data_IF_258162132081
#
_entry.id   IF_258162132081
#
_cell.length_a   1.000
_cell.length_b   1.000
_cell.length_c   1.000
_cell.angle_alpha   90.00
_cell.angle_beta   90.00
_cell.angle_gamma   90.00
#
_symmetry.space_group_name_H-M   'P 1'
#
loop_
_entity.id
_entity.type
_entity.pdbx_description
1 polymer ?
#
# COMPACT_ATOMS: atom_id res chain seq x y z
N UNK A 1 43.43 27.24 33.73
CA UNK A 1 43.88 26.29 34.78
C UNK A 1 42.39 25.63 34.82
N UNK A 2 42.68 23.81 34.97
CA UNK A 2 41.55 22.91 34.72
C UNK A 2 40.69 22.79 34.16
N UNK A 3 40.65 22.10 33.22
CA UNK A 3 39.78 21.24 32.69
C UNK A 3 38.72 20.03 33.10
N UNK A 4 37.39 20.02 32.91
CA UNK A 4 36.51 18.68 33.12
C UNK A 4 35.62 18.95 32.61
N UNK A 5 34.89 18.30 31.58
CA UNK A 5 34.79 16.72 31.10
C UNK A 5 34.00 15.71 31.57
N UNK A 6 33.61 14.73 30.56
CA UNK A 6 32.55 13.60 31.87
C UNK A 6 31.06 14.15 32.10
N UNK A 7 29.87 13.65 31.61
CA UNK A 7 29.41 12.66 30.84
C UNK A 7 28.46 12.34 30.45
N UNK A 8 27.97 11.86 29.54
CA UNK A 8 26.87 10.89 28.63
C UNK A 8 25.32 10.85 28.82
N UNK A 9 24.32 10.49 27.91
CA UNK A 9 23.07 10.21 28.09
C UNK A 9 21.96 10.92 28.44
N UNK A 10 21.36 11.40 27.78
CA UNK A 10 20.29 10.30 26.24
C UNK A 10 18.90 10.73 25.69
N UNK A 11 18.69 10.08 24.91
CA UNK A 11 17.51 9.79 23.98
C UNK A 11 16.78 11.19 23.49
N UNK A 12 17.37 11.30 22.22
CA UNK A 12 16.47 12.01 21.01
C UNK A 12 14.73 11.69 20.87
N UNK A 13 14.09 12.50 21.65
CA UNK A 13 12.62 12.34 21.15
C UNK A 13 12.76 12.72 19.42
N UNK A 14 12.88 11.50 18.44
CA UNK A 14 12.21 11.68 17.45
C UNK A 14 10.95 11.15 17.25
N UNK A 15 10.04 12.15 17.50
CA UNK A 15 8.62 11.15 16.79
C UNK A 15 8.76 11.22 15.58
N UNK A 16 8.46 10.17 15.10
CA UNK A 16 8.16 9.43 13.95
C UNK A 16 6.77 9.66 13.31
N UNK A 17 6.39 10.64 12.46
CA UNK A 17 5.06 10.47 12.24
C UNK A 17 4.65 9.10 11.13
N UNK A 18 3.60 8.69 11.25
CA UNK A 18 2.86 7.55 10.44
C UNK A 18 2.20 8.27 9.34
N UNK A 19 3.06 7.89 8.10
CA UNK A 19 2.40 8.19 6.43
C UNK A 19 2.24 7.12 6.56
N UNK A 20 0.38 7.09 6.34
CA UNK A 20 0.12 6.27 5.66
C UNK A 20 -0.02 6.10 4.06
N UNK A 21 0.25 5.18 3.36
CA UNK A 21 0.70 6.24 2.08
C UNK A 21 -0.98 5.74 0.84
N UNK A 22 -1.82 6.71 1.03
CA UNK A 22 -2.45 7.03 -0.47
C UNK A 22 -2.71 8.38 -0.88
N UNK A 23 -2.99 8.18 -1.43
CA UNK A 23 -3.15 10.28 -2.43
C UNK A 23 -3.86 10.97 -1.58
N UNK A 24 -3.14 12.28 -1.62
CA UNK A 24 -3.90 13.37 -1.04
C UNK A 24 -3.82 13.90 0.65
N UNK A 25 -2.97 14.88 0.76
CA UNK A 25 -3.24 15.83 1.17
C UNK A 25 -3.81 16.19 2.81
N UNK A 26 -3.08 15.75 3.96
CA UNK A 26 -3.54 15.74 5.41
C UNK A 26 -2.75 16.99 5.83
N UNK A 27 -3.50 18.14 5.74
CA UNK A 27 -3.73 19.05 7.16
C UNK A 27 -4.05 18.65 8.43
N UNK A 28 -3.34 18.05 9.24
CA UNK A 28 -4.25 17.79 10.72
C UNK A 28 -4.47 18.94 11.45
N UNK A 29 -6.01 19.46 11.52
CA UNK A 29 -6.30 20.24 12.37
C UNK A 29 -6.39 19.53 14.01
N UNK A 30 -5.81 20.75 14.93
CA UNK A 30 -5.81 20.07 16.31
C UNK A 30 -7.28 20.55 16.89
N UNK A 31 -7.98 19.98 17.43
CA UNK A 31 -8.41 20.84 18.22
C UNK A 31 -9.26 19.75 19.48
N UNK A 32 -9.11 20.10 20.55
CA UNK A 32 -9.88 19.68 21.96
C UNK A 32 -9.63 18.93 22.48
N UNK A 33 -9.36 18.71 23.67
CA UNK A 33 -9.65 17.84 24.99
C UNK A 33 -11.32 17.60 25.04
N UNK A 34 -11.55 16.50 25.17
CA UNK A 34 -12.33 15.84 26.52
C UNK A 34 -12.66 14.95 26.75
N UNK A 35 -12.24 14.36 28.30
CA UNK A 35 -12.28 13.49 28.82
C UNK A 35 -13.43 12.43 29.30
N UNK A 36 -13.51 10.94 29.30
CA UNK A 36 -14.29 10.59 30.13
C UNK A 36 -13.41 9.07 30.06
N UNK A 37 -13.15 8.44 31.11
CA UNK A 37 -12.52 7.59 31.44
C UNK A 37 -13.21 5.84 31.45
N UNK A 38 -12.28 5.17 30.35
CA UNK A 38 -13.24 3.65 30.97
C UNK A 38 -12.17 2.35 31.22
N UNK A 39 -12.00 1.73 32.11
CA UNK A 39 -10.94 0.95 32.39
C UNK A 39 -10.52 -0.55 31.35
N UNK A 40 -10.41 -0.45 30.31
CA UNK A 40 -9.59 -1.63 29.44
C UNK A 40 -7.88 -1.16 28.93
N UNK A 41 -7.18 -1.48 29.81
CA UNK A 41 -5.77 -1.70 29.28
C UNK A 41 -5.91 -1.90 27.89
N UNK A 42 -5.37 -0.64 26.89
CA UNK A 42 -4.85 -1.19 25.38
C UNK A 42 -3.68 -2.59 25.33
N UNK A 43 -4.14 -3.35 25.09
CA UNK A 43 -2.63 -4.60 25.17
C UNK A 43 -2.07 -3.39 23.99
N UNK A 44 -0.63 -2.94 23.74
CA UNK A 44 0.00 -2.60 22.91
C UNK A 44 0.16 -3.51 21.54
N UNK A 45 -1.21 -2.81 20.53
CA UNK A 45 -1.29 -3.10 19.01
C UNK A 45 -0.09 -3.09 18.71
N UNK A 46 0.88 -4.13 17.76
CA UNK A 46 1.71 -4.25 17.71
C UNK A 46 1.79 -3.63 16.03
N UNK A 47 2.43 -2.56 16.23
CA UNK A 47 2.47 -1.67 14.79
C UNK A 47 3.07 -2.22 13.69
N UNK A 48 2.80 -2.98 13.24
CA UNK A 48 3.14 -3.55 11.71
C UNK A 48 3.57 -2.49 10.91
N UNK A 49 4.85 -2.35 11.57
CA UNK A 49 5.81 -1.30 10.22
C UNK A 49 5.66 -2.16 9.13
N UNK A 50 4.84 -1.23 7.85
CA UNK A 50 4.81 -2.11 6.73
C UNK A 50 6.41 -2.41 6.19
N UNK A 51 6.85 -3.67 5.40
CA UNK A 51 7.50 -3.53 5.15
C UNK A 51 8.15 -3.41 3.80
N UNK A 52 8.45 -2.22 3.87
CA UNK A 52 8.97 -1.85 2.38
C UNK A 52 10.68 -2.53 2.43
N UNK A 53 10.54 -2.45 1.30
CA UNK A 53 11.94 -2.88 0.73
C UNK A 53 12.96 -2.06 0.25
N UNK A 54 14.31 -1.83 0.51
CA UNK A 54 15.17 -0.89 -0.34
C UNK A 54 15.33 -1.84 -1.45
N UNK A 55 15.51 -0.88 -2.78
CA UNK A 55 15.50 -1.10 -3.74
C UNK A 55 16.99 -1.97 -4.23
N UNK A 56 18.13 -1.88 -3.26
CA UNK A 56 19.20 -2.64 -2.89
C UNK A 56 18.94 -4.30 -3.25
N UNK A 57 17.77 -4.44 -2.30
CA UNK A 57 17.20 -5.67 -2.07
C UNK A 57 15.90 -6.01 -3.51
N UNK A 58 16.01 -5.68 -4.30
CA UNK A 58 15.39 -6.09 -5.41
C UNK A 58 16.11 -7.24 -6.18
N UNK A 59 15.05 -8.83 -6.20
CA UNK A 59 15.18 -9.51 -7.33
C UNK A 59 16.11 -9.49 -8.45
N UNK A 60 16.88 -10.33 -8.85
CA UNK A 60 17.61 -10.24 -9.98
C UNK A 60 16.71 -10.66 -11.37
N UNK A 61 15.65 -11.24 -10.95
CA UNK A 61 14.72 -11.56 -11.92
C UNK A 61 13.45 -10.34 -12.29
N UNK A 62 13.37 -8.98 -11.51
CA UNK A 62 12.91 -8.02 -11.13
C UNK A 62 14.09 -6.78 -11.80
N UNK A 63 14.96 -7.05 -11.80
CA UNK A 63 16.33 -5.96 -12.26
C UNK A 63 16.07 -5.10 -14.00
N UNK A 64 15.76 -6.16 -14.46
CA UNK A 64 15.52 -5.87 -16.02
C UNK A 64 14.37 -4.72 -15.78
N UNK A 65 13.05 -4.80 -15.43
CA UNK A 65 12.33 -4.05 -15.23
C UNK A 65 12.44 -2.54 -14.93
N UNK A 66 13.38 -2.31 -13.98
CA UNK A 66 13.55 -1.37 -12.82
C UNK A 66 15.28 -0.19 -13.83
N UNK A 67 15.80 -0.90 -14.34
CA UNK A 67 17.51 -0.34 -15.26
C UNK A 67 17.67 1.14 -15.15
N UNK A 68 16.24 1.58 -15.79
CA UNK A 68 16.18 3.00 -16.36
C UNK A 68 15.19 3.74 -15.77
N UNK A 69 14.96 3.41 -14.48
CA UNK A 69 14.03 4.26 -13.19
C UNK A 69 14.58 5.03 -11.88
N UNK A 70 14.02 5.71 -11.34
CA UNK A 70 14.36 6.01 -10.78
C UNK A 70 13.72 5.54 -8.79
N UNK A 71 13.74 4.43 -8.79
CA UNK A 71 12.58 3.51 -8.08
C UNK A 71 13.85 3.71 -6.68
N UNK A 72 13.30 4.59 -5.15
CA UNK A 72 13.89 4.13 -4.12
C UNK A 72 13.83 2.75 -3.26
N UNK A 73 12.58 2.32 -3.67
CA UNK A 73 11.77 0.98 -2.99
C UNK A 73 10.72 0.56 -3.50
N UNK A 74 10.61 -0.92 -2.70
CA UNK A 74 8.75 -1.12 -3.64
C UNK A 74 8.36 -1.90 -2.29
N UNK A 75 7.84 -2.64 -2.34
CA UNK A 75 6.67 -4.10 -2.19
C UNK A 75 5.58 -4.79 -2.86
N UNK A 76 6.82 -5.78 -2.86
CA UNK A 76 5.47 -6.73 -3.50
C UNK A 76 4.27 -7.28 -2.70
N UNK A 77 3.34 -7.33 -3.60
CA UNK A 77 2.12 -7.96 -3.30
C UNK A 77 1.65 -9.18 -3.37
N UNK A 78 2.63 -9.82 -4.36
CA UNK A 78 1.97 -11.64 -4.73
C UNK A 78 2.25 -11.56 -6.00
N UNK A 79 2.77 -12.89 -6.47
CA UNK A 79 3.03 -13.52 -7.76
C UNK A 79 2.39 -14.95 -8.17
N UNK A 80 1.87 -14.69 -9.40
CA UNK A 80 0.79 -15.69 -9.91
C UNK A 80 1.58 -16.17 -11.14
N UNK A 81 2.12 -17.06 -11.30
CA UNK A 81 2.84 -18.04 -12.24
C UNK A 81 4.14 -16.63 -13.08
N UNK A 82 3.77 -16.22 -13.97
CA UNK A 82 5.14 -15.19 -14.66
C UNK A 82 4.55 -13.85 -14.34
N UNK A 83 4.06 -13.99 -13.09
CA UNK A 83 3.51 -12.45 -13.04
C UNK A 83 3.60 -12.01 -11.52
N UNK A 84 4.14 -10.68 -11.21
CA UNK A 84 4.20 -10.03 -10.04
C UNK A 84 3.73 -9.38 -9.99
N UNK A 85 2.37 -8.77 -8.68
CA UNK A 85 2.08 -7.05 -8.34
C UNK A 85 3.20 -6.74 -7.33
N UNK A 86 3.58 -5.34 -7.74
CA UNK A 86 4.41 -5.06 -7.05
C UNK A 86 4.06 -3.29 -6.81
N UNK A 87 4.29 -2.63 -5.26
CA UNK A 87 4.31 -1.34 -5.76
C UNK A 87 5.41 -0.92 -5.97
N UNK A 88 6.14 0.13 -6.55
CA UNK A 88 7.42 1.34 -6.61
C UNK A 88 6.85 2.52 -6.18
N UNK A 89 8.01 3.18 -5.55
CA UNK A 89 8.19 4.30 -5.05
C UNK A 89 8.39 5.41 -5.84
N UNK A 90 8.97 5.51 -6.71
CA UNK A 90 9.95 6.94 -7.61
C UNK A 90 8.56 8.25 -7.38
N UNK A 91 9.96 9.13 -7.25
CA UNK A 91 9.68 10.79 -7.41
C UNK A 91 9.16 11.17 -6.04
N UNK A 92 9.35 10.08 -4.38
CA UNK A 92 8.62 9.92 -3.59
C UNK A 92 6.82 9.81 -3.61
N UNK A 93 6.71 9.06 -4.58
CA UNK A 93 5.38 8.76 -4.58
C UNK A 93 5.55 7.26 -5.06
N UNK A 94 4.10 6.86 -4.60
CA UNK A 94 3.85 4.94 -4.38
C UNK A 94 2.58 4.68 -5.93
N UNK A 95 3.28 4.01 -6.71
CA UNK A 95 2.31 3.31 -7.88
C UNK A 95 2.43 2.12 -7.55
N UNK A 96 1.15 1.32 -8.16
CA UNK A 96 1.23 -0.04 -8.28
C UNK A 96 1.25 -0.42 -9.72
N UNK A 97 2.31 -1.19 -10.08
CA UNK A 97 1.90 -2.44 -11.33
C UNK A 97 2.58 -4.02 -11.61
N UNK A 98 2.13 -4.51 -12.34
CA UNK A 98 2.28 -5.99 -12.81
C UNK A 98 3.86 -5.62 -13.68
N UNK A 99 4.56 -6.73 -13.08
CA UNK A 99 5.82 -7.21 -13.40
C UNK A 99 5.50 -8.89 -14.56
N UNK A 100 5.49 -8.45 -15.77
CA UNK A 100 5.73 -9.70 -16.01
C UNK A 100 7.36 -10.47 -17.25
N UNK A 101 7.27 -11.04 -16.13
CA UNK A 101 9.05 -11.94 -16.03
C UNK A 101 9.11 -13.27 -16.97
N UNK A 102 9.99 -13.13 -18.05
CA UNK A 102 10.37 -14.35 -18.87
C UNK A 102 11.90 -14.52 -19.00
N UNK A 103 12.25 -15.62 -18.08
CA UNK A 103 13.78 -15.91 -18.10
C UNK A 103 14.77 -15.16 -18.14
N UNK A 104 15.20 -14.07 -19.08
CA UNK A 104 16.13 -13.69 -19.15
C UNK A 104 15.49 -11.57 -19.36
N UNK A 105 13.90 -11.96 -19.37
CA UNK A 105 13.53 -10.41 -19.85
C UNK A 105 12.32 -10.14 -18.48
N UNK A 106 12.09 -9.20 -18.32
CA UNK A 106 10.94 -8.25 -17.46
C UNK A 106 10.55 -7.34 -18.01
N UNK A 107 9.26 -6.85 -18.15
CA UNK A 107 8.37 -6.09 -18.72
C UNK A 107 7.77 -5.26 -17.36
N UNK A 108 7.56 -4.30 -17.18
CA UNK A 108 6.31 -3.74 -16.72
C UNK A 108 5.01 -3.39 -17.29
N UNK A 109 3.69 -3.71 -16.89
CA UNK A 109 2.66 -3.87 -17.42
C UNK A 109 1.65 -2.68 -17.63
N UNK A 110 1.49 -2.11 -16.16
CA UNK A 110 0.75 -0.91 -16.13
C UNK A 110 2.05 0.22 -15.90
N UNK A 111 1.18 1.60 -16.74
CA UNK A 111 2.16 2.40 -16.61
C UNK A 111 1.85 3.56 -15.34
N UNK A 112 2.84 3.98 -15.09
CA UNK A 112 2.63 5.22 -13.59
C UNK A 112 1.20 5.75 -13.64
N UNK A 113 1.04 6.46 -14.85
CA UNK A 113 -0.04 7.18 -14.98
C UNK A 113 -1.35 6.59 -15.54
N UNK A 114 -1.01 5.22 -14.99
CA UNK A 114 -2.47 4.92 -15.53
C UNK A 114 -2.61 3.50 -13.98
N UNK A 115 -1.76 3.92 -13.24
CA UNK A 115 -2.07 3.36 -11.97
C UNK A 115 -3.42 3.50 -11.11
N UNK A 116 -4.09 1.98 -10.97
CA UNK A 116 -5.40 1.76 -10.53
C UNK A 116 -6.43 2.74 -11.82
N UNK A 117 -6.18 3.10 -12.55
CA UNK A 117 -7.28 3.49 -13.84
C UNK A 117 -8.16 2.56 -14.63
N UNK A 118 -7.51 1.32 -14.71
CA UNK A 118 -8.00 0.04 -14.90
C UNK A 118 -8.46 -1.33 -14.33
N UNK A 119 -9.07 -2.19 -14.45
CA UNK A 119 -9.20 -3.18 -13.70
C UNK A 119 -7.62 -3.84 -14.51
N UNK A 120 -7.40 -5.00 -13.49
CA UNK A 120 -6.32 -5.80 -13.61
C UNK A 120 -5.82 -6.90 -14.92
N UNK A 121 -7.27 -7.41 -15.17
CA UNK A 121 -7.60 -8.41 -16.25
C UNK A 121 -6.98 -7.06 -17.70
N UNK A 122 -7.14 -6.02 -17.40
CA UNK A 122 -6.48 -5.49 -18.75
C UNK A 122 -4.88 -5.57 -19.24
N UNK A 123 -4.24 -6.01 -18.10
CA UNK A 123 -3.22 -6.40 -18.34
C UNK A 123 -2.95 -7.87 -18.38
N UNK A 124 -3.34 -8.81 -18.24
CA UNK A 124 -2.55 -10.17 -17.38
C UNK A 124 -4.23 -10.72 -17.51
N UNK A 125 -4.10 -12.01 -17.83
CA UNK A 125 -5.08 -13.11 -17.70
C UNK A 125 -6.01 -13.04 -16.39
N UNK A 126 -7.87 -13.23 -16.42
CA UNK A 126 -8.57 -12.87 -15.58
C UNK A 126 -7.96 -13.54 -14.25
N UNK A 127 -7.93 -14.89 -14.32
CA UNK A 127 -7.69 -15.75 -13.44
C UNK A 127 -5.94 -14.90 -12.59
N UNK A 128 -4.90 -14.80 -12.99
CA UNK A 128 -3.70 -14.23 -13.04
C UNK A 128 -4.43 -12.92 -11.84
N UNK A 129 -5.12 -12.09 -12.93
CA UNK A 129 -5.43 -10.78 -12.32
C UNK A 129 -5.86 -10.91 -10.56
N UNK A 130 -7.31 -11.89 -10.67
CA UNK A 130 -7.58 -12.09 -9.40
C UNK A 130 -7.31 -12.34 -8.45
N UNK A 131 -6.12 -13.63 -8.53
CA UNK A 131 -5.18 -14.17 -7.55
C UNK A 131 -4.16 -13.54 -6.77
N UNK A 132 -3.75 -12.20 -7.87
CA UNK A 132 -2.75 -11.13 -7.50
C UNK A 132 -3.55 -10.64 -6.38
N UNK A 133 -4.68 -9.75 -6.84
CA UNK A 133 -5.43 -8.93 -5.89
C UNK A 133 -5.96 -10.09 -4.78
N UNK A 134 -6.09 -11.27 -4.28
CA UNK A 134 -6.46 -12.29 -3.15
C UNK A 134 -4.64 -11.93 -2.41
N UNK A 135 -3.71 -12.31 -3.30
CA UNK A 135 -2.38 -11.96 -2.40
C UNK A 135 -2.37 -10.72 -1.79
N UNK A 136 -2.29 -9.80 -2.28
CA UNK A 136 -2.28 -8.54 -2.05
C UNK A 136 -2.88 -7.96 -1.02
N UNK A 137 -4.75 -8.40 -0.82
CA UNK A 137 -5.16 -8.36 0.37
C UNK A 137 -4.86 -9.41 1.62
N UNK A 138 -4.82 -10.30 1.15
CA UNK A 138 -3.99 -11.43 2.94
C UNK A 138 -2.90 -10.44 3.19
N UNK A 139 -2.00 -10.04 2.22
CA UNK A 139 -1.06 -9.30 2.59
C UNK A 139 -1.43 -7.83 3.42
N UNK A 140 -2.15 -7.33 2.71
CA UNK A 140 -2.46 -6.50 3.26
C UNK A 140 -2.86 -6.15 4.58
N UNK A 141 -3.94 -6.86 4.80
CA UNK A 141 -4.31 -7.80 6.06
C UNK A 141 -3.21 -8.22 7.31
N UNK A 142 -2.18 -8.92 6.99
CA UNK A 142 -1.06 -8.76 7.77
C UNK A 142 -0.54 -7.78 8.09
N UNK A 143 -0.05 -7.13 7.58
CA UNK A 143 0.69 -5.62 7.61
C UNK A 143 -0.03 -4.41 8.41
N UNK A 144 -1.41 -5.10 7.73
CA UNK A 144 -2.89 -3.87 9.18
C UNK A 144 -2.37 -4.71 10.54
N UNK A 145 -1.75 -5.87 10.75
CA UNK A 145 -1.71 -6.43 11.94
C UNK A 145 -3.45 -7.71 12.18
N UNK A 146 -3.76 -7.65 11.61
CA UNK A 146 -5.12 -8.36 10.95
C UNK A 146 -6.77 -7.87 10.40
N UNK A 147 -7.18 -8.84 10.28
CA UNK A 147 -8.77 -8.48 9.22
C UNK A 147 -9.34 -7.31 10.15
N UNK A 148 -9.63 -6.93 11.55
CA UNK A 148 -10.10 -6.32 12.11
C UNK A 148 -9.93 -4.90 12.08
N UNK A 149 -8.41 -4.93 12.01
CA UNK A 149 -7.88 -3.59 11.83
C UNK A 149 -8.15 -3.00 10.16
N UNK A 150 -7.34 -3.88 9.45
CA UNK A 150 -7.56 -3.68 8.14
C UNK A 150 -9.02 -3.05 7.55
N UNK A 151 -9.74 -3.55 8.20
CA UNK A 151 -11.84 -2.99 8.15
C UNK A 151 -11.84 -2.02 8.24
N UNK A 152 -11.15 -1.72 9.98
CA UNK A 152 -11.64 -0.47 10.50
C UNK A 152 -10.90 0.42 9.39
N UNK A 153 -9.63 0.58 9.01
CA UNK A 153 -9.16 1.71 8.49
C UNK A 153 -9.50 1.59 7.00
N UNK A 154 -9.86 0.52 6.72
CA UNK A 154 -10.50 0.39 4.84
C UNK A 154 -11.86 1.26 4.70
N UNK A 155 -12.71 0.94 6.00
CA UNK A 155 -13.80 1.72 5.95
C UNK A 155 -14.09 3.17 5.90
N UNK A 156 -12.92 3.39 6.87
CA UNK A 156 -12.80 5.20 7.57
C UNK A 156 -12.01 5.97 6.27
N UNK A 157 -11.63 5.02 5.30
CA UNK A 157 -10.79 5.81 4.11
C UNK A 157 -12.04 5.89 2.74
N UNK A 158 -12.92 4.81 2.97
CA UNK A 158 -13.84 4.19 1.73
C UNK A 158 -15.01 5.08 2.18
N UNK A 159 -15.33 5.59 3.00
CA UNK A 159 -16.34 5.89 3.60
C UNK A 159 -16.02 7.96 3.54
N UNK A 160 -14.98 8.33 3.46
CA UNK A 160 -14.74 9.27 3.30
C UNK A 160 -15.63 10.26 2.32
N UNK A 161 -16.38 11.29 2.88
CA UNK A 161 -17.30 11.87 1.57
C UNK A 161 -16.09 12.80 0.66
N UNK A 162 -14.87 12.90 0.99
CA UNK A 162 -14.38 14.05 0.40
C UNK A 162 -13.14 13.52 -0.97
N UNK A 163 -13.44 11.68 -0.91
CA UNK A 163 -12.47 11.00 -1.66
C UNK A 163 -13.23 9.92 -2.63
N UNK A 164 -13.08 10.19 -4.13
CA UNK A 164 -13.60 9.38 -4.60
C UNK A 164 -12.50 8.12 -5.02
N UNK A 165 -13.03 7.17 -4.23
CA UNK A 165 -11.93 5.60 -4.27
C UNK A 165 -12.40 4.67 -5.12
N UNK A 166 -11.65 4.92 -5.80
CA UNK A 166 -11.41 3.76 -7.30
C UNK A 166 -10.58 2.00 -6.73
N UNK A 167 -11.75 1.13 -7.00
CA UNK A 167 -10.82 -0.04 -7.42
C UNK A 167 -11.31 -0.69 -8.43
N UNK A 168 -9.91 -1.72 -8.99
CA UNK A 168 -10.24 -2.63 -10.12
C UNK A 168 -11.19 -3.58 -9.77
N UNK A 169 -11.89 -3.85 -10.75
CA UNK A 169 -12.82 -4.86 -10.14
C UNK A 169 -12.42 -6.35 -9.39
N UNK A 170 -11.52 -6.57 -9.84
CA UNK A 170 -10.45 -8.02 -8.65
C UNK A 170 -10.19 -7.65 -7.83
N UNK A 171 -10.02 -6.15 -7.09
CA UNK A 171 -10.06 -5.81 -5.81
C UNK A 171 -11.03 -5.98 -5.02
N UNK A 172 -12.43 -5.73 -5.97
CA UNK A 172 -14.05 -5.89 -5.29
C UNK A 172 -13.62 -7.06 -4.59
N UNK A 173 -13.80 -7.98 -5.95
CA UNK A 173 -13.80 -9.52 -5.40
C UNK A 173 -13.01 -10.19 -4.30
N UNK A 174 -11.43 -9.90 -4.67
CA UNK A 174 -10.67 -10.37 -3.46
C UNK A 174 -11.56 -9.89 -1.89
N UNK A 175 -11.90 -8.49 -1.89
CA UNK A 175 -12.30 -8.30 -0.54
C UNK A 175 -13.37 -9.04 -0.28
N UNK A 176 -14.59 -9.14 -0.86
CA UNK A 176 -15.65 -10.01 -0.67
C UNK A 176 -15.20 -11.33 -0.58
N UNK A 177 -14.42 -11.77 -1.10
CA UNK A 177 -13.96 -13.58 -0.55
C UNK A 177 -13.28 -13.45 0.68
N UNK A 178 -12.71 -12.50 0.97
CA UNK A 178 -11.33 -12.50 2.26
C UNK A 178 -13.11 -11.74 3.30
N UNK A 179 -14.42 -11.74 3.12
CA UNK A 179 -15.33 -11.16 3.90
C UNK A 179 -15.50 -9.88 4.41
N UNK A 180 -14.84 -9.22 3.17
CA UNK A 180 -14.74 -7.36 3.51
C UNK A 180 -15.65 -7.01 2.91
N UNK A 181 -16.62 -6.31 3.52
CA UNK A 181 -17.88 -5.34 2.80
C UNK A 181 -17.04 -4.30 2.17
N UNK A 182 -17.95 -4.43 1.11
CA UNK A 182 -16.85 -2.78 0.07
C UNK A 182 -17.66 -1.76 -0.12
N UNK A 183 -17.82 -0.42 0.72
CA UNK A 183 -18.69 0.72 0.81
C UNK A 183 -19.57 0.79 -0.71
N UNK A 184 -21.09 1.17 -0.85
CA UNK A 184 -21.69 1.49 -1.91
C UNK A 184 -21.14 2.44 -2.51
N UNK A 185 -20.57 3.64 -2.32
CA UNK A 185 -20.04 4.61 -3.21
C UNK A 185 -18.78 5.03 -3.28
N UNK A 186 -18.48 3.64 -3.56
CA UNK A 186 -16.92 3.35 -4.59
C UNK A 186 -17.03 2.91 -5.78
N UNK A 187 -16.25 3.20 -6.24
CA UNK A 187 -16.05 3.63 -8.27
C UNK A 187 -15.27 2.27 -7.84
N UNK A 188 -16.59 1.41 -8.99
CA UNK A 188 -15.59 0.17 -9.82
C UNK A 188 -15.18 0.29 -11.07
N UNK A 189 -13.64 -0.11 -11.33
CA UNK A 189 -13.32 0.39 -12.22
C UNK A 189 -12.60 -1.58 -12.81
N UNK A 190 -13.44 -0.96 -14.49
CA UNK A 190 -13.41 -2.29 -15.20
C UNK A 190 -12.19 -2.55 -16.18
N UNK A 191 -12.15 -3.23 -16.97
CA UNK A 191 -11.29 -3.36 -18.52
C UNK A 191 -10.63 -2.26 -18.87
N UNK A 192 -11.88 -1.47 -19.40
CA UNK A 192 -11.99 -0.16 -20.16
C UNK A 192 -11.19 0.84 -19.58
N UNK A 193 -11.60 0.97 -18.42
CA UNK A 193 -11.02 1.56 -17.11
C UNK A 193 -12.20 2.65 -16.97
N UNK A 194 -11.52 3.75 -16.40
CA UNK A 194 -12.63 5.26 -16.22
C UNK A 194 -12.23 5.99 -17.23
N UNK A 195 -13.27 6.70 -17.61
CA UNK A 195 -13.09 7.66 -19.18
C UNK A 195 -12.61 8.94 -18.08
N UNK A 196 -11.23 9.98 -18.36
CA UNK A 196 -11.12 11.06 -17.90
C UNK A 196 -11.86 12.21 -19.32
N UNK A 197 -13.11 12.51 -18.73
CA UNK A 197 -13.49 13.86 -19.48
C UNK A 197 -13.21 15.20 -19.03
#
# INVERSE_FOLDING_TARGET
>A
MKTQWLKLTGLFLIAALVALVVGSGFALNQNNNTTVASNSSPTPVSESKPVFLDIAQLPDELTPCLRNRSVSQYLLWGESGNYQLISLQEDNQWWDTIAAIKETSCQLLIPKEESLLKALSAYVPEAVALDLARQRYKKAIELAGGLEAFRSDFIAHASDPTTDVYLPAEYVQALEELGIQVPDNLIVVGVEGVNQE
#
